data_IF_054986171517
#
_entry.id   IF_054986171517
#
_cell.length_a   1.000
_cell.length_b   1.000
_cell.length_c   1.000
_cell.angle_alpha   90.00
_cell.angle_beta   90.00
_cell.angle_gamma   90.00
#
_symmetry.space_group_name_H-M   'P 1'
#
loop_
_entity.id
_entity.type
_entity.pdbx_description
1 polymer ?
#
# COMPACT_ATOMS: atom_id res chain seq x y z
N UNK A 1 -26.60 -18.30 6.81
CA UNK A 1 -25.48 -17.59 6.19
C UNK A 1 -25.69 -16.24 7.08
N UNK A 2 -24.49 -16.44 7.77
CA UNK A 2 -23.88 -15.26 8.83
C UNK A 2 -23.95 -13.79 7.95
N UNK A 3 -24.14 -12.52 7.98
CA UNK A 3 -24.22 -11.70 7.10
C UNK A 3 -22.40 -11.16 8.51
N UNK A 4 -21.22 -10.90 7.34
CA UNK A 4 -20.06 -10.69 8.24
C UNK A 4 -20.80 -8.90 8.62
N UNK A 5 -20.36 -8.46 9.61
CA UNK A 5 -20.30 -7.37 10.14
C UNK A 5 -19.38 -6.05 9.34
N UNK A 6 -20.13 -5.17 8.94
CA UNK A 6 -19.36 -4.14 7.90
C UNK A 6 -18.36 -4.27 8.49
N UNK A 7 -16.91 -4.26 8.50
CA UNK A 7 -15.64 -3.74 9.32
C UNK A 7 -15.52 -2.16 8.96
N UNK A 8 -15.07 -1.15 9.41
CA UNK A 8 -15.07 -0.03 8.87
C UNK A 8 -13.51 0.55 8.26
N UNK A 9 -13.17 1.46 7.56
CA UNK A 9 -11.47 1.37 7.44
C UNK A 9 -10.62 1.29 8.50
N UNK A 10 -11.24 1.80 9.50
CA UNK A 10 -10.34 1.98 11.08
C UNK A 10 -10.45 0.50 11.05
N UNK A 11 -11.41 -0.46 11.49
CA UNK A 11 -11.74 -2.44 11.67
C UNK A 11 -10.03 -2.82 10.67
N UNK A 12 -10.79 -2.63 9.31
CA UNK A 12 -10.02 -3.22 8.29
C UNK A 12 -8.30 -2.94 8.61
N UNK A 13 -7.82 -1.74 8.60
CA UNK A 13 -6.59 -1.28 9.05
C UNK A 13 -6.13 -1.66 10.07
N UNK A 14 -6.72 -1.82 11.44
CA UNK A 14 -6.20 -2.54 12.81
C UNK A 14 -6.25 -4.38 11.94
N UNK A 15 -6.76 -4.68 11.65
CA UNK A 15 -7.02 -6.01 11.12
C UNK A 15 -5.83 -6.62 10.54
N UNK A 16 -5.42 -5.53 9.49
CA UNK A 16 -4.25 -5.96 8.61
C UNK A 16 -3.13 -5.07 9.19
N UNK A 17 -2.89 -4.66 10.50
CA UNK A 17 -1.40 -4.16 10.50
C UNK A 17 -0.75 -4.95 11.21
N UNK A 18 0.56 -4.99 11.08
CA UNK A 18 1.74 -5.90 11.47
C UNK A 18 2.75 -5.94 10.27
N UNK A 19 3.39 -6.93 10.06
CA UNK A 19 4.49 -7.60 8.80
C UNK A 19 4.34 -8.15 7.84
N UNK A 20 4.28 -7.58 6.53
CA UNK A 20 3.90 -8.27 5.16
C UNK A 20 5.50 -8.45 4.91
N UNK A 21 5.35 -9.50 3.30
CA UNK A 21 6.67 -10.17 2.77
C UNK A 21 6.14 -10.11 1.71
N UNK A 22 6.15 -9.67 0.71
CA UNK A 22 6.17 -9.80 -0.80
C UNK A 22 7.00 -9.86 -2.02
N UNK A 23 6.41 -9.53 -2.98
CA UNK A 23 7.55 -9.16 -4.18
C UNK A 23 6.63 -7.80 -4.98
N UNK A 24 7.49 -7.20 -5.87
CA UNK A 24 6.96 -6.10 -6.59
C UNK A 24 7.51 -6.81 -8.04
N UNK A 25 6.16 -7.15 -9.14
CA UNK A 25 6.23 -6.99 -10.46
C UNK A 25 6.35 -5.95 -11.12
N UNK A 26 6.79 -5.19 -11.82
CA UNK A 26 6.81 -4.09 -12.79
C UNK A 26 6.31 -4.12 -14.36
N UNK A 27 5.17 -4.23 -14.97
CA UNK A 27 5.05 -4.53 -16.01
C UNK A 27 4.75 -3.07 -16.81
N UNK A 28 5.18 -3.63 -17.81
CA UNK A 28 4.86 -2.46 -19.34
C UNK A 28 3.18 -2.72 -19.35
N UNK A 29 2.49 -1.40 -20.27
CA UNK A 29 1.21 -1.41 -20.55
C UNK A 29 0.87 -2.61 -21.49
N UNK A 30 1.79 -3.22 -22.19
CA UNK A 30 2.03 -4.20 -22.53
C UNK A 30 1.64 -5.60 -22.09
N UNK A 31 1.90 -5.40 -20.73
CA UNK A 31 2.08 -6.85 -20.07
C UNK A 31 3.61 -7.63 -19.69
N UNK A 32 4.57 -6.77 -20.31
CA UNK A 32 5.83 -7.62 -19.98
C UNK A 32 6.63 -7.33 -18.77
N UNK A 33 7.24 -7.94 -18.53
CA UNK A 33 8.35 -8.19 -17.42
C UNK A 33 9.09 -7.21 -17.32
N UNK A 34 9.63 -5.73 -16.55
CA UNK A 34 10.38 -4.90 -16.66
C UNK A 34 11.51 -5.20 -15.06
N UNK A 35 10.76 -5.77 -14.67
CA UNK A 35 11.27 -5.51 -13.26
C UNK A 35 10.69 -6.36 -11.93
N UNK A 36 11.80 -6.83 -11.18
CA UNK A 36 10.86 -7.86 -10.29
C UNK A 36 12.13 -7.91 -9.00
N UNK A 37 11.58 -7.46 -7.82
CA UNK A 37 12.57 -7.61 -6.23
C UNK A 37 11.30 -7.69 -5.54
N UNK A 38 12.04 -8.37 -3.92
CA UNK A 38 11.47 -8.74 -2.69
C UNK A 38 11.38 -7.57 -1.78
N UNK A 39 10.18 -7.24 -1.55
CA UNK A 39 9.75 -6.39 -0.25
C UNK A 39 9.12 -6.27 0.82
N UNK A 40 9.07 -5.67 1.50
CA UNK A 40 9.13 -5.86 3.26
C UNK A 40 7.89 -4.96 3.50
N UNK A 41 6.74 -5.04 4.03
CA UNK A 41 5.67 -3.68 4.33
C UNK A 41 5.58 -4.00 5.95
N UNK A 42 5.63 -2.61 6.89
CA UNK A 42 5.34 -2.66 8.35
C UNK A 42 4.19 -1.87 8.29
N UNK A 43 3.39 -2.38 8.88
CA UNK A 43 1.71 -1.08 9.49
C UNK A 43 1.91 -0.69 10.55
N UNK A 44 1.40 -0.26 11.44
CA UNK A 44 1.31 0.27 12.44
C UNK A 44 -0.51 1.15 12.56
N UNK A 45 -1.08 0.76 13.75
CA UNK A 45 -2.29 2.07 14.08
C UNK A 45 -1.82 2.02 15.41
N UNK A 46 -1.70 3.87 15.65
CA UNK A 46 -1.63 3.97 16.96
C UNK A 46 -2.73 5.18 17.11
N UNK A 47 -3.96 4.93 18.15
CA UNK A 47 -4.96 5.85 18.12
C UNK A 47 -5.90 5.92 16.79
N UNK A 48 -5.59 7.33 16.29
CA UNK A 48 -5.56 7.53 14.99
C UNK A 48 -4.82 8.12 14.08
N UNK A 49 -3.55 6.98 14.13
CA UNK A 49 -2.50 7.42 13.11
C UNK A 49 -2.21 6.17 12.50
N UNK A 50 -1.99 6.32 11.37
CA UNK A 50 -1.27 5.20 10.98
C UNK A 50 -0.20 5.32 9.92
N UNK A 51 0.71 3.99 10.35
CA UNK A 51 2.04 4.64 9.66
C UNK A 51 2.40 3.47 9.33
N UNK A 52 2.98 3.57 8.07
CA UNK A 52 3.49 2.50 7.01
C UNK A 52 4.81 2.76 6.53
N UNK A 53 5.59 1.45 6.87
CA UNK A 53 6.79 1.38 6.63
C UNK A 53 7.31 0.39 5.00
N UNK A 54 7.81 0.83 3.66
CA UNK A 54 7.96 -0.11 2.87
C UNK A 54 9.39 -0.31 2.28
N UNK A 55 10.40 -1.08 2.74
CA UNK A 55 11.72 -1.63 2.32
C UNK A 55 11.33 -2.18 1.26
N UNK A 56 11.99 -1.87 0.13
CA UNK A 56 12.17 -2.82 -1.34
C UNK A 56 13.70 -3.65 -1.03
N UNK A 57 13.65 -4.60 -1.44
CA UNK A 57 14.98 -5.44 -1.93
C UNK A 57 15.42 -5.70 -3.12
N UNK A 58 16.13 -4.73 -3.67
CA UNK A 58 16.70 -5.32 -5.11
C UNK A 58 18.25 -5.54 -4.91
N UNK A 59 18.24 -6.77 -5.62
CA UNK A 59 19.55 -7.29 -6.06
C UNK A 59 20.44 -6.36 -6.52
N UNK A 60 21.38 -6.35 -5.77
CA UNK A 60 22.50 -5.68 -5.67
C UNK A 60 22.57 -4.41 -5.33
N UNK A 61 21.25 -3.98 -4.57
CA UNK A 61 21.12 -2.41 -3.87
C UNK A 61 20.93 -2.60 -2.23
N UNK A 62 21.50 -1.71 -1.99
CA UNK A 62 21.14 -1.75 -0.70
C UNK A 62 19.90 -1.22 -0.61
N UNK A 63 19.14 -1.69 0.76
CA UNK A 63 17.65 -1.43 0.68
C UNK A 63 17.19 -0.04 1.08
N UNK A 64 16.18 -0.12 -0.06
CA UNK A 64 15.23 1.67 -0.11
C UNK A 64 14.33 1.23 0.64
N UNK A 65 13.87 2.29 1.57
CA UNK A 65 13.23 2.53 2.40
C UNK A 65 12.69 3.53 2.50
N UNK A 66 10.84 3.90 2.33
CA UNK A 66 10.09 4.44 2.48
C UNK A 66 8.88 4.20 3.54
N UNK A 67 8.46 5.81 4.27
CA UNK A 67 7.79 6.01 5.80
C UNK A 67 6.78 6.94 4.89
N UNK A 68 5.78 6.43 5.56
CA UNK A 68 4.44 7.12 5.24
C UNK A 68 3.55 7.24 6.81
N UNK A 69 3.09 8.27 6.53
CA UNK A 69 2.08 8.87 7.60
C UNK A 69 0.52 8.88 7.26
N UNK A 70 -0.23 8.37 8.16
CA UNK A 70 -1.86 9.13 7.21
C UNK A 70 -2.89 9.08 9.35
N UNK A 71 -3.35 9.91 8.97
CA UNK A 71 -4.72 9.75 9.85
C UNK A 71 -6.14 9.60 9.30
N UNK A 72 -7.27 9.78 9.87
CA UNK A 72 -8.71 9.16 9.82
C UNK A 72 -9.44 10.57 9.26
N UNK A 73 -9.83 10.96 8.71
CA UNK A 73 -10.34 12.19 8.40
C UNK A 73 -11.71 12.09 7.32
N UNK A 74 -13.04 12.37 8.00
CA UNK A 74 -14.00 12.19 6.85
C UNK A 74 -14.65 10.72 6.55
N UNK A 75 -14.02 9.21 6.90
CA UNK A 75 -14.01 8.25 6.63
C UNK A 75 -13.52 7.43 5.68
N UNK A 76 -11.97 8.46 5.25
CA UNK A 76 -10.85 8.08 4.55
C UNK A 76 -9.95 7.94 4.89
N UNK A 77 -8.34 7.14 4.51
CA UNK A 77 -7.15 7.44 5.41
C UNK A 77 -6.32 8.70 4.37
N UNK A 78 -6.35 9.69 5.24
CA UNK A 78 -5.39 10.88 4.38
C UNK A 78 -3.71 10.91 4.67
N UNK A 79 -2.84 10.68 3.77
CA UNK A 79 -1.46 10.79 4.03
C UNK A 79 -1.12 12.45 3.80
N UNK A 80 -0.83 13.16 4.67
CA UNK A 80 -0.81 14.43 4.48
C UNK A 80 1.37 14.33 5.10
N UNK A 81 2.46 14.18 4.29
CA UNK A 81 3.78 14.83 3.82
C UNK A 81 3.98 15.79 3.15
N UNK A 82 4.74 16.67 3.25
CA UNK A 82 4.94 17.72 2.56
C UNK A 82 5.56 16.69 1.22
N UNK A 83 6.30 15.88 0.73
CA UNK A 83 6.59 15.45 -0.12
C UNK A 83 5.25 14.19 -0.87
N UNK A 84 4.08 14.01 -0.15
CA UNK A 84 3.77 13.05 -0.81
C UNK A 84 1.90 13.28 -0.48
N UNK A 85 1.09 13.26 -0.87
CA UNK A 85 -0.48 13.13 -1.12
C UNK A 85 -1.22 12.00 -1.63
N UNK A 86 -2.35 11.69 -0.64
CA UNK A 86 -2.88 11.00 -1.07
C UNK A 86 -4.22 10.48 0.01
N UNK A 87 -5.20 9.74 -0.90
CA UNK A 87 -6.36 9.56 0.02
C UNK A 87 -7.25 8.28 -0.17
N UNK A 88 -7.08 7.19 1.15
CA UNK A 88 -7.22 5.97 0.65
C UNK A 88 -9.09 5.64 1.06
N UNK A 89 -9.85 5.22 0.56
CA UNK A 89 -10.59 4.30 0.82
C UNK A 89 -11.51 3.18 1.00
N UNK A 90 -12.02 2.74 2.01
CA UNK A 90 -12.70 1.81 1.99
C UNK A 90 -13.63 1.00 1.12
N UNK A 91 -14.08 0.13 0.36
CA UNK A 91 -15.11 -0.01 -0.46
C UNK A 91 -15.57 -2.16 -0.16
N UNK A 92 -16.44 -1.74 0.23
CA UNK A 92 -17.30 -2.96 0.43
C UNK A 92 -16.51 -3.57 1.74
N UNK A 93 -15.29 -3.11 2.62
CA UNK A 93 -14.72 -3.81 4.00
C UNK A 93 -13.37 -4.46 2.87
N UNK A 94 -13.60 -4.74 2.13
CA UNK A 94 -12.36 -5.67 1.32
C UNK A 94 -11.67 -4.81 0.23
N UNK A 95 -11.81 -3.71 -0.29
CA UNK A 95 -10.54 -3.17 -1.29
C UNK A 95 -10.35 -1.91 -0.71
N UNK A 96 -9.20 -1.49 -0.70
CA UNK A 96 -8.87 -0.02 -0.47
C UNK A 96 -8.56 0.90 -2.25
N UNK A 97 -9.02 1.57 -2.06
CA UNK A 97 -8.71 2.64 -3.25
C UNK A 97 -8.07 3.54 -3.06
N UNK A 98 -6.90 3.88 -3.57
CA UNK A 98 -5.65 5.12 -3.04
C UNK A 98 -4.99 5.55 -4.51
N UNK A 99 -5.43 7.01 -4.41
CA UNK A 99 -4.61 7.65 -5.54
C UNK A 99 -4.11 8.60 -4.79
N UNK A 100 -2.44 8.49 -5.53
CA UNK A 100 -2.06 9.74 -4.48
C UNK A 100 -0.79 9.86 -5.82
N UNK A 101 -0.48 10.91 -4.93
CA UNK A 101 1.19 11.79 -6.00
C UNK A 101 2.49 12.33 -5.27
N UNK A 102 3.72 12.25 -5.38
CA UNK A 102 4.76 12.55 -4.91
C UNK A 102 4.84 14.38 -5.31
N UNK A 103 5.18 15.25 -4.60
CA UNK A 103 4.70 16.53 -4.81
C UNK A 103 6.05 17.00 -5.94
N UNK A 104 7.16 16.07 -5.61
CA UNK A 104 8.59 15.97 -6.39
C UNK A 104 8.38 15.47 -8.38
N UNK A 105 6.90 14.83 -8.23
CA UNK A 105 6.93 14.64 -9.65
C UNK A 105 5.95 14.69 -10.39
N UNK A 106 5.34 15.82 -10.42
CA UNK A 106 3.54 16.23 -10.27
C UNK A 106 3.26 15.69 -11.68
N UNK A 107 3.96 15.14 -12.78
CA UNK A 107 3.43 14.84 -13.80
C UNK A 107 3.35 12.92 -13.97
N UNK A 108 3.18 12.99 -12.27
CA UNK A 108 2.75 11.26 -12.02
C UNK A 108 1.57 10.81 -11.39
N UNK A 109 0.87 10.32 -11.11
CA UNK A 109 0.23 9.75 -10.68
C UNK A 109 -0.15 8.01 -10.66
N UNK A 110 -0.52 7.89 -9.62
CA UNK A 110 -0.38 6.31 -8.99
C UNK A 110 -1.63 6.28 -8.15
N UNK A 111 -2.87 5.31 -9.10
CA UNK A 111 -4.02 4.56 -8.71
C UNK A 111 -3.49 3.57 -8.18
N UNK A 112 -3.62 3.07 -6.56
CA UNK A 112 -3.37 1.60 -6.14
C UNK A 112 -4.81 1.18 -5.33
N UNK A 113 -4.79 -0.14 -6.17
CA UNK A 113 -5.93 -1.05 -5.22
C UNK A 113 -5.48 -2.00 -4.25
N UNK A 114 -5.86 -1.91 -3.67
CA UNK A 114 -5.00 -2.99 -2.48
C UNK A 114 -6.58 -4.05 -2.33
N UNK A 115 -6.70 -5.14 -2.56
CA UNK A 115 -7.36 -6.12 -2.51
C UNK A 115 -7.18 -6.99 -0.97
N UNK A 116 -7.94 -7.10 -0.10
CA UNK A 116 -7.66 -7.90 0.83
C UNK A 116 -8.10 -9.42 0.77
N UNK A 117 -7.75 -10.32 0.02
CA UNK A 117 -7.89 -11.91 -0.36
C UNK A 117 -8.42 -12.38 1.00
N UNK A 118 -7.74 -12.66 1.80
CA UNK A 118 -7.83 -12.96 3.68
C UNK A 118 -7.71 -12.21 4.44
N UNK A 119 -6.82 -12.62 6.00
CA UNK A 119 -6.47 -11.38 6.69
C UNK A 119 -4.76 -11.40 6.75
N UNK A 120 -4.14 -12.35 6.12
CA UNK A 120 -2.76 -12.84 6.08
C UNK A 120 -2.30 -13.13 4.49
N UNK A 121 -3.04 -12.93 3.50
CA UNK A 121 -2.68 -12.37 2.02
C UNK A 121 -3.39 -11.27 1.48
N UNK A 122 -2.32 -10.57 0.74
CA UNK A 122 -3.40 -9.46 0.45
C UNK A 122 -2.74 -9.40 -1.53
N UNK A 123 -3.09 -9.01 -2.53
CA UNK A 123 -2.22 -8.00 -3.59
C UNK A 123 -2.97 -6.93 -3.85
N UNK A 124 -1.88 -5.74 -4.47
CA UNK A 124 -1.71 -4.74 -4.56
C UNK A 124 -1.81 -4.24 -5.83
N UNK A 125 -2.36 -3.88 -6.64
CA UNK A 125 -2.03 -3.23 -8.34
C UNK A 125 -2.09 -2.03 -8.30
N UNK A 126 -0.76 -1.35 -8.59
CA UNK A 126 -0.75 -0.12 -8.61
C UNK A 126 -0.57 0.57 -10.38
N UNK A 127 -1.83 1.35 -10.57
CA UNK A 127 -1.54 1.79 -12.34
C UNK A 127 -1.13 2.99 -12.02
N UNK A 128 0.15 3.09 -12.58
CA UNK A 128 1.41 4.58 -13.36
C UNK A 128 0.73 5.12 -13.84
N UNK A 129 0.28 6.60 -13.95
CA UNK A 129 0.04 7.50 -15.00
C UNK A 129 1.14 8.45 -15.26
N UNK A 130 1.36 8.61 -16.28
CA UNK A 130 2.14 9.79 -16.53
C UNK A 130 1.94 10.78 -17.61
N UNK A 131 1.62 12.03 -17.63
CA UNK A 131 1.04 13.57 -18.34
C UNK A 131 -1.00 12.62 -18.34
N UNK A 132 -1.44 12.32 -17.62
CA UNK A 132 -2.56 11.00 -17.80
C UNK A 132 -2.76 9.94 -18.43
N UNK A 133 -1.43 9.28 -19.04
CA UNK A 133 -1.28 7.84 -20.10
C UNK A 133 -0.86 6.88 -18.88
N UNK A 134 -1.41 5.71 -18.97
CA UNK A 134 -0.73 4.63 -18.35
C UNK A 134 0.68 4.31 -18.98
N UNK A 135 1.68 4.17 -17.66
CA UNK A 135 3.05 4.35 -18.36
C UNK A 135 3.12 2.74 -17.44
N UNK A 136 2.65 2.20 -16.81
CA UNK A 136 2.74 0.96 -16.52
C UNK A 136 1.89 0.66 -15.16
N UNK A 137 1.80 -1.05 -14.82
CA UNK A 137 1.68 -1.50 -13.81
C UNK A 137 2.57 -2.33 -13.15
N UNK A 138 2.05 -1.62 -11.78
CA UNK A 138 2.88 -3.08 -10.80
C UNK A 138 2.19 -3.88 -9.77
N UNK A 139 2.59 -5.36 -9.99
CA UNK A 139 1.62 -5.93 -9.56
C UNK A 139 2.38 -6.65 -8.00
N UNK A 140 1.69 -6.25 -7.31
CA UNK A 140 2.07 -6.62 -5.71
C UNK A 140 1.69 -7.51 -4.82
N UNK A 141 2.12 -8.71 -4.89
CA UNK A 141 1.65 -10.00 -3.66
C UNK A 141 2.45 -10.19 -2.74
N UNK A 142 1.96 -10.14 -1.58
CA UNK A 142 2.15 -10.08 -0.33
C UNK A 142 1.46 -10.71 0.77
N UNK A 143 2.16 -11.88 1.73
CA UNK A 143 1.62 -12.76 2.52
C UNK A 143 2.19 -11.92 4.35
N UNK A 144 1.57 -11.92 5.24
CA UNK A 144 1.71 -11.72 6.66
C UNK A 144 2.99 -12.58 7.21
N UNK A 145 3.63 -12.28 8.06
CA UNK A 145 4.79 -12.61 8.32
C UNK A 145 4.32 -12.86 9.81
N UNK A 146 4.29 -14.64 9.93
CA UNK A 146 3.49 -14.41 11.46
C UNK A 146 4.25 -14.15 12.76
N UNK A 147 3.54 -13.59 13.64
CA UNK A 147 4.70 -13.39 15.13
C UNK A 147 5.97 -12.29 14.92
N UNK A 148 5.32 -11.97 13.63
CA UNK A 148 6.80 -10.58 13.68
C UNK A 148 6.30 -9.05 13.89
N UNK A 149 6.76 -8.45 14.50
CA UNK A 149 6.30 -6.97 15.16
C UNK A 149 6.93 -6.04 14.25
N UNK A 150 5.94 -4.99 13.87
CA UNK A 150 6.54 -3.98 13.02
C UNK A 150 7.43 -2.94 13.77
N UNK A 151 8.77 -2.50 13.06
CA UNK A 151 9.34 -1.56 13.25
C UNK A 151 8.87 -0.18 14.17
N UNK A 152 8.89 0.38 15.57
CA UNK A 152 8.96 1.74 15.90
C UNK A 152 10.00 2.26 15.47
N UNK A 153 9.39 3.39 14.86
CA UNK A 153 10.15 4.68 14.04
C UNK A 153 9.24 6.00 14.12
N UNK A 154 9.62 7.06 14.84
CA UNK A 154 9.14 8.07 15.17
C UNK A 154 9.36 9.08 13.97
#
# INVERSE_FOLDING_TARGET
>A
MTAAVPCGLRDRLAAVTGVWEGSYTHLSPAGEVRDTYASRQETRLEGDRWYERIVYQRPGHDPEVLDFRARFEGGELRFDDPSFEGRAVLVEGRFLVFPYRWTADPGTEVVELITFADDDYKARLWQRFRDGRLEGVTVIEERRVPGATAEVWH
#
